data_IF_096529883264
#
_entry.id   IF_096529883264
#
_cell.length_a   1.000
_cell.length_b   1.000
_cell.length_c   1.000
_cell.angle_alpha   90.00
_cell.angle_beta   90.00
_cell.angle_gamma   90.00
#
_symmetry.space_group_name_H-M   'P 1'
#
loop_
_entity.id
_entity.type
_entity.pdbx_description
1 polymer ?
#
# COMPACT_ATOMS: atom_id res chain seq x y z
N UNK A 1 -35.94 11.71 6.28
CA UNK A 1 -34.67 11.17 5.97
C UNK A 1 -33.70 11.15 7.02
N UNK A 2 -33.44 10.12 7.73
CA UNK A 2 -32.52 10.32 8.90
C UNK A 2 -31.52 10.15 8.39
N UNK A 3 -30.67 11.56 8.72
CA UNK A 3 -29.16 11.48 7.98
C UNK A 3 -28.88 10.31 9.16
N UNK A 4 -27.77 9.21 9.14
CA UNK A 4 -27.30 8.35 9.92
C UNK A 4 -26.02 9.04 10.00
N UNK A 5 -25.55 9.86 10.55
CA UNK A 5 -24.11 10.40 11.42
C UNK A 5 -23.59 9.03 11.68
N UNK A 6 -22.60 8.57 10.98
CA UNK A 6 -21.83 7.08 11.87
C UNK A 6 -21.52 7.94 13.14
N UNK A 7 -21.51 6.87 13.83
CA UNK A 7 -20.50 6.88 14.86
C UNK A 7 -19.60 7.94 15.32
N UNK A 8 -19.62 8.06 16.74
CA UNK A 8 -18.60 8.68 17.06
C UNK A 8 -17.19 8.50 16.55
N UNK A 9 -17.14 6.84 16.88
CA UNK A 9 -16.10 6.00 16.24
C UNK A 9 -15.84 6.26 14.57
N UNK A 10 -17.03 6.02 13.88
CA UNK A 10 -16.51 6.14 12.39
C UNK A 10 -16.14 7.46 12.08
N UNK A 11 -16.78 8.76 13.02
CA UNK A 11 -16.16 10.29 12.57
C UNK A 11 -14.89 10.27 12.46
N UNK A 12 -14.39 9.45 13.88
CA UNK A 12 -12.79 10.10 14.45
C UNK A 12 -11.83 9.48 13.89
N UNK A 13 -12.00 8.10 13.82
CA UNK A 13 -11.09 7.40 13.42
C UNK A 13 -11.14 7.00 12.00
N UNK A 14 -12.25 6.57 11.17
CA UNK A 14 -11.96 6.29 9.74
C UNK A 14 -11.76 7.41 8.95
N UNK A 15 -10.78 6.73 7.92
CA UNK A 15 -10.48 7.56 6.75
C UNK A 15 -10.80 6.68 5.27
N UNK A 16 -10.23 7.15 4.45
CA UNK A 16 -10.25 6.73 3.51
C UNK A 16 -9.00 6.13 2.68
N UNK A 17 -8.64 5.10 2.01
CA UNK A 17 -7.54 5.04 0.88
C UNK A 17 -7.69 4.49 -0.26
N UNK A 18 -7.35 5.64 -1.20
CA UNK A 18 -6.98 4.74 -2.63
C UNK A 18 -6.16 4.41 -3.15
N UNK A 19 -6.28 3.66 -3.95
CA UNK A 19 -5.09 2.24 -4.64
C UNK A 19 -5.73 2.64 -6.16
N UNK A 20 -4.95 3.59 -6.90
CA UNK A 20 -4.67 3.19 -8.12
C UNK A 20 -4.01 1.91 -8.95
N UNK A 21 -4.69 1.70 -9.91
CA UNK A 21 -4.06 0.17 -10.67
C UNK A 21 -4.22 0.65 -11.64
N UNK A 22 -3.09 0.21 -12.50
CA UNK A 22 -2.55 0.66 -13.65
C UNK A 22 -1.60 -0.67 -14.28
N UNK A 23 -2.57 -0.61 -15.39
CA UNK A 23 -1.88 -1.92 -16.69
C UNK A 23 -0.51 -1.58 -16.94
N UNK A 24 0.28 -2.35 -17.00
CA UNK A 24 1.53 -2.21 -17.22
C UNK A 24 2.41 -2.02 -18.58
N UNK A 25 0.61 -2.85 -19.36
CA UNK A 25 1.19 -3.23 -21.01
C UNK A 25 0.64 -1.91 -21.50
N UNK A 26 0.22 -1.13 -21.42
CA UNK A 26 -0.86 0.18 -22.22
C UNK A 26 -0.51 1.46 -21.71
N UNK A 27 0.23 1.39 -20.37
CA UNK A 27 -0.03 2.50 -19.47
C UNK A 27 -1.31 4.01 -19.24
N UNK A 28 -2.26 3.12 -20.08
CA UNK A 28 -3.46 3.93 -20.52
C UNK A 28 -4.64 3.49 -19.51
N UNK A 29 -4.97 2.12 -18.99
CA UNK A 29 -6.10 2.05 -18.66
C UNK A 29 -5.35 1.76 -16.47
N UNK A 30 -6.47 2.70 -16.38
CA UNK A 30 -6.36 3.16 -15.00
C UNK A 30 -7.97 2.70 -14.62
N UNK A 31 -7.63 2.01 -13.07
CA UNK A 31 -8.71 2.18 -12.01
C UNK A 31 -8.14 2.33 -10.15
N UNK A 32 -9.79 2.94 -10.22
CA UNK A 32 -9.04 3.27 -8.21
C UNK A 32 -10.16 2.61 -7.44
N UNK A 33 -9.25 1.78 -6.16
CA UNK A 33 -10.47 1.32 -5.44
C UNK A 33 -10.04 2.47 -4.34
N UNK A 34 -11.26 2.73 -3.45
CA UNK A 34 -11.27 3.41 -2.25
C UNK A 34 -11.93 2.75 -1.17
N UNK A 35 -10.83 2.00 -0.37
CA UNK A 35 -11.17 1.43 0.82
C UNK A 35 -11.14 2.56 2.32
N UNK A 36 -12.35 2.12 2.76
CA UNK A 36 -12.45 2.45 4.35
C UNK A 36 -11.07 1.84 5.21
N UNK A 37 -10.38 2.79 5.64
CA UNK A 37 -10.13 2.64 6.92
C UNK A 37 -9.91 2.94 8.10
N UNK A 38 -9.27 2.08 9.31
CA UNK A 38 -9.75 2.90 10.54
C UNK A 38 -7.88 2.95 11.82
N UNK A 39 -7.27 2.07 10.60
CA UNK A 39 -5.44 2.33 11.27
C UNK A 39 -4.88 1.77 10.37
N UNK A 40 -3.55 2.34 10.36
CA UNK A 40 -2.63 1.98 9.23
C UNK A 40 -1.03 0.78 10.22
N UNK A 41 -1.48 -0.32 8.91
CA UNK A 41 -0.50 -1.51 9.13
C UNK A 41 0.77 -1.03 8.26
N UNK A 42 1.63 -0.52 9.43
CA UNK A 42 3.40 -0.12 8.68
C UNK A 42 4.13 -1.21 8.40
N UNK A 43 4.69 -1.72 7.78
CA UNK A 43 6.04 -2.41 7.15
C UNK A 43 7.62 -1.25 8.07
N UNK A 44 7.86 -2.09 8.91
CA UNK A 44 9.17 -1.62 9.56
C UNK A 44 10.44 -2.22 8.54
N UNK A 45 10.57 -3.24 8.05
CA UNK A 45 11.56 -3.49 7.07
C UNK A 45 10.62 -4.18 6.03
N UNK A 46 12.17 -3.27 5.26
CA UNK A 46 11.85 -4.04 3.75
C UNK A 46 12.25 -5.32 3.44
N UNK A 47 11.80 -5.81 2.11
CA UNK A 47 11.75 -6.78 1.52
C UNK A 47 13.22 -7.26 1.61
N UNK A 48 14.18 -6.63 1.00
CA UNK A 48 15.94 -6.49 1.65
C UNK A 48 16.41 -6.04 2.84
N UNK A 49 15.94 -5.54 3.52
CA UNK A 49 15.90 -5.52 4.99
C UNK A 49 16.04 -7.18 5.60
N UNK A 50 14.84 -7.44 5.10
CA UNK A 50 14.46 -9.31 5.56
C UNK A 50 15.25 -10.26 4.90
N UNK A 51 15.62 -9.90 4.04
CA UNK A 51 16.85 -10.78 3.14
C UNK A 51 18.26 -10.71 3.79
N UNK A 52 18.50 -9.57 4.31
CA UNK A 52 19.79 -9.34 4.43
C UNK A 52 19.80 -9.72 6.15
N UNK A 53 19.11 -10.03 6.76
CA UNK A 53 18.73 -10.59 8.03
C UNK A 53 19.24 -9.34 9.19
N UNK A 54 18.72 -8.27 9.00
CA UNK A 54 18.65 -6.85 9.88
C UNK A 54 17.36 -7.21 10.86
N UNK A 55 17.48 -7.84 12.03
CA UNK A 55 16.62 -8.23 13.04
C UNK A 55 16.94 -7.42 13.89
N UNK A 56 15.14 -6.57 14.61
CA UNK A 56 14.94 -6.14 15.07
C UNK A 56 16.39 -5.82 16.28
N UNK A 57 16.85 -6.78 16.68
CA UNK A 57 18.24 -7.13 17.69
C UNK A 57 19.39 -6.15 17.61
N UNK A 58 19.53 -6.26 16.16
CA UNK A 58 20.88 -5.88 15.75
C UNK A 58 20.81 -4.23 15.34
N UNK A 59 19.67 -3.51 15.57
CA UNK A 59 19.12 -1.80 15.16
C UNK A 59 19.92 -0.74 16.49
N UNK A 60 18.73 -1.89 17.60
CA UNK A 60 19.15 -1.45 18.90
C UNK A 60 21.26 -0.97 19.41
N UNK A 61 21.90 -1.93 18.80
CA UNK A 61 23.04 -1.32 18.83
C UNK A 61 23.68 -0.66 18.13
N UNK A 62 23.40 -0.34 17.11
CA UNK A 62 24.01 0.78 15.80
C UNK A 62 23.18 1.91 15.78
N UNK A 63 23.40 2.64 16.37
CA UNK A 63 22.44 4.12 16.55
C UNK A 63 22.53 5.30 14.47
N UNK A 64 22.85 4.18 14.08
CA UNK A 64 23.44 4.93 12.29
C UNK A 64 22.25 4.05 11.48
N UNK A 65 21.14 3.47 12.07
CA UNK A 65 20.19 2.60 11.31
C UNK A 65 19.11 2.60 11.90
N UNK A 66 18.21 3.90 12.18
CA UNK A 66 17.38 4.15 13.05
C UNK A 66 16.08 4.34 11.97
N UNK A 67 15.09 3.27 11.45
CA UNK A 67 13.96 3.25 11.02
C UNK A 67 13.27 4.90 11.24
N UNK A 68 12.84 5.54 10.75
CA UNK A 68 11.97 6.47 10.91
C UNK A 68 10.17 6.40 10.28
N UNK A 69 9.23 7.06 11.16
CA UNK A 69 8.06 6.85 10.50
C UNK A 69 7.65 7.45 9.27
N UNK A 70 8.72 8.37 8.36
CA UNK A 70 8.63 8.35 7.04
C UNK A 70 8.55 7.59 5.98
N UNK A 71 9.50 6.79 6.62
CA UNK A 71 10.13 5.57 6.14
C UNK A 71 9.00 4.53 5.87
N UNK A 72 8.47 4.20 7.04
CA UNK A 72 7.54 3.43 6.63
C UNK A 72 6.24 3.67 6.12
N UNK A 73 6.04 5.53 5.66
CA UNK A 73 4.78 6.16 5.77
C UNK A 73 5.02 5.87 3.67
N UNK A 74 6.62 6.28 3.39
CA UNK A 74 7.24 6.10 2.31
C UNK A 74 6.90 4.60 1.39
N UNK A 75 7.22 3.43 2.19
CA UNK A 75 6.89 2.23 2.29
C UNK A 75 5.76 1.90 1.47
N UNK A 76 4.98 2.11 2.62
CA UNK A 76 3.41 1.72 2.62
C UNK A 76 2.55 3.02 1.45
N UNK A 77 2.82 3.80 1.04
CA UNK A 77 2.12 4.63 -0.13
C UNK A 77 3.52 3.95 -1.99
N UNK A 78 4.40 3.58 -1.34
CA UNK A 78 5.64 3.01 -2.47
C UNK A 78 4.84 2.20 -3.74
N UNK A 79 5.14 2.48 -4.53
CA UNK A 79 4.46 1.64 -6.32
C UNK A 79 5.15 0.35 -5.82
N UNK A 80 3.95 -0.80 -6.18
CA UNK A 80 3.75 -2.05 -6.08
C UNK A 80 3.84 -2.71 -7.71
N UNK A 81 4.90 -3.67 -8.08
CA UNK A 81 4.36 -4.06 -9.23
C UNK A 81 4.01 -5.47 -8.79
N UNK A 82 2.72 -5.97 -9.05
CA UNK A 82 1.83 -7.09 -9.25
C UNK A 82 1.85 -7.49 -10.63
N UNK A 83 2.83 -8.22 -10.08
CA UNK A 83 3.14 -9.82 -11.40
C UNK A 83 2.25 -10.93 -10.88
N UNK A 84 2.23 -12.28 -11.62
CA UNK A 84 1.59 -13.50 -11.05
C UNK A 84 0.03 -12.94 -10.51
N UNK A 85 0.09 -12.59 -9.47
CA UNK A 85 -1.39 -13.07 -8.71
C UNK A 85 -1.66 -11.26 -8.58
N UNK A 86 -1.78 -10.42 -9.30
CA UNK A 86 -1.93 -9.20 -9.57
C UNK A 86 -2.68 -8.69 -10.94
N UNK A 87 -2.32 -9.57 -11.78
CA UNK A 87 -2.51 -9.88 -12.91
C UNK A 87 -4.10 -9.29 -12.97
N UNK A 88 -4.32 -8.14 -14.05
CA UNK A 88 -5.86 -7.54 -14.00
C UNK A 88 -6.15 -7.71 -15.60
N UNK A 89 -7.08 -8.31 -16.10
CA UNK A 89 -8.19 -7.80 -17.44
C UNK A 89 -8.28 -6.34 -17.71
N UNK A 90 -7.39 -5.79 -18.41
CA UNK A 90 -7.53 -4.19 -18.96
C UNK A 90 -8.01 -4.44 -20.07
N UNK A 91 -9.06 -3.77 -20.03
CA UNK A 91 -10.12 -3.00 -20.64
C UNK A 91 -9.69 -2.56 -22.59
N UNK A 92 -8.55 -1.94 -22.26
CA UNK A 92 -7.59 -1.34 -23.17
C UNK A 92 -7.28 -2.55 -24.41
N UNK A 93 -6.66 -3.13 -23.50
CA UNK A 93 -5.91 -4.04 -24.08
C UNK A 93 -6.67 -5.65 -24.71
N UNK A 94 -7.51 -5.60 -24.00
CA UNK A 94 -8.59 -6.74 -24.13
C UNK A 94 -8.01 -8.43 -24.03
N UNK A 95 -6.89 -8.02 -22.76
CA UNK A 95 -6.16 -9.25 -22.10
C UNK A 95 -5.59 -8.81 -20.80
N UNK A 96 -5.49 -10.08 -20.04
CA UNK A 96 -4.73 -10.24 -18.44
C UNK A 96 -3.41 -9.89 -18.62
N UNK A 97 -3.36 -8.92 -17.85
CA UNK A 97 -1.55 -8.13 -18.03
C UNK A 97 -1.23 -7.80 -16.90
N UNK A 98 -0.20 -8.06 -16.49
CA UNK A 98 0.90 -7.33 -15.02
C UNK A 98 0.13 -5.94 -15.03
N UNK A 99 -0.06 -5.41 -13.30
CA UNK A 99 -0.44 -4.00 -13.14
C UNK A 99 0.67 -3.91 -12.08
N UNK A 100 0.66 -2.25 -12.04
CA UNK A 100 1.26 -1.87 -10.63
C UNK A 100 0.11 -0.84 -9.78
N UNK A 101 0.13 -0.97 -8.62
CA UNK A 101 -0.91 -0.08 -7.40
C UNK A 101 -0.02 0.49 -7.15
#
# INVERSE_FOLDING_TARGET
>A
SEINHGSVFDSVFFGTIESEIKCRACDSCLSAIVEPFCDLSLEVYSHEDKILGKNSEALIKNGSNQITLEQCLDRFTHIEFLCSEGRRYCECCKSTNDTSK
#
